data_IF_597824298687
#
_entry.id   IF_597824298687
#
_cell.length_a   1.000
_cell.length_b   1.000
_cell.length_c   1.000
_cell.angle_alpha   90.00
_cell.angle_beta   90.00
_cell.angle_gamma   90.00
#
_symmetry.space_group_name_H-M   'P 1'
#
loop_
_entity.id
_entity.type
_entity.pdbx_description
1 polymer ?
#
# COMPACT_ATOMS: atom_id res chain seq x y z
N UNK A 1 -53.15 52.48 27.33
CA UNK A 1 -51.86 52.11 26.83
C UNK A 1 -51.55 50.55 27.27
N UNK A 2 -51.61 49.54 26.45
CA UNK A 2 -51.08 48.41 26.36
C UNK A 2 -49.73 48.63 25.61
N UNK A 3 -48.80 48.23 26.01
CA UNK A 3 -47.53 47.67 25.32
C UNK A 3 -47.34 46.51 24.80
N UNK A 4 -47.07 46.27 24.01
CA UNK A 4 -47.21 44.59 23.02
C UNK A 4 -45.36 44.93 23.36
N UNK A 5 -44.95 43.49 23.78
CA UNK A 5 -43.41 43.03 23.86
C UNK A 5 -43.33 41.96 22.81
N UNK A 6 -42.55 42.44 21.61
CA UNK A 6 -42.34 40.89 20.91
C UNK A 6 -40.95 40.61 20.79
N UNK A 7 -41.13 39.55 21.46
CA UNK A 7 -39.90 38.05 21.08
C UNK A 7 -39.83 37.68 20.31
N UNK A 8 -38.30 38.21 19.93
CA UNK A 8 -37.90 37.62 18.54
C UNK A 8 -37.36 36.46 19.26
N UNK A 9 -37.73 35.19 18.73
CA UNK A 9 -37.13 34.02 18.62
C UNK A 9 -35.88 34.10 17.48
N UNK A 10 -34.70 34.16 18.34
CA UNK A 10 -33.27 33.81 17.48
C UNK A 10 -32.90 32.34 17.18
N UNK A 11 -33.26 31.77 16.08
CA UNK A 11 -33.03 30.12 15.65
C UNK A 11 -32.10 30.23 15.19
N UNK A 12 -30.91 29.25 16.43
CA UNK A 12 -29.98 29.28 16.02
C UNK A 12 -29.44 27.99 15.34
N UNK A 13 -29.34 28.15 13.49
CA UNK A 13 -29.46 26.77 13.00
C UNK A 13 -27.77 26.59 13.40
N UNK A 14 -27.57 25.28 14.00
CA UNK A 14 -26.28 24.50 14.10
C UNK A 14 -25.91 23.95 13.11
N UNK A 15 -25.25 24.28 12.14
CA UNK A 15 -25.15 24.05 10.94
C UNK A 15 -23.67 22.68 11.40
N UNK A 16 -24.30 21.40 11.30
CA UNK A 16 -22.98 20.12 12.10
C UNK A 16 -22.39 20.05 10.67
N UNK A 17 -21.27 20.84 10.27
CA UNK A 17 -20.40 19.99 9.61
C UNK A 17 -19.70 18.64 9.75
N UNK A 18 -20.22 18.25 8.82
CA UNK A 18 -19.55 16.60 8.55
C UNK A 18 -18.19 16.48 8.22
N UNK A 19 -17.26 16.67 9.26
CA UNK A 19 -15.65 16.86 8.60
C UNK A 19 -16.11 14.76 8.61
N UNK A 20 -16.17 14.65 8.02
CA UNK A 20 -15.67 13.15 7.33
C UNK A 20 -14.27 13.36 6.72
N UNK A 21 -13.62 12.64 8.25
CA UNK A 21 -12.44 12.35 8.53
C UNK A 21 -11.82 11.26 7.47
N UNK A 22 -11.73 11.64 5.99
CA UNK A 22 -10.81 10.74 4.90
C UNK A 22 -9.58 10.35 5.86
N UNK A 23 -9.45 9.31 6.37
CA UNK A 23 -8.60 9.12 6.52
C UNK A 23 -7.31 8.78 5.56
N UNK A 24 -6.26 10.04 5.82
CA UNK A 24 -5.65 9.55 4.57
C UNK A 24 -4.75 8.49 4.87
N UNK A 25 -5.23 7.77 3.77
CA UNK A 25 -4.11 6.31 3.91
C UNK A 25 -2.64 7.26 3.59
N UNK A 26 -2.03 6.37 4.93
CA UNK A 26 -1.11 6.66 5.12
C UNK A 26 0.14 6.61 3.67
N UNK A 27 1.20 7.18 2.92
CA UNK A 27 1.33 7.21 1.84
C UNK A 27 2.78 5.99 1.79
N UNK A 28 2.36 5.00 1.70
CA UNK A 28 3.08 3.82 2.44
C UNK A 28 4.44 3.31 0.93
N UNK A 29 4.14 4.40 0.19
CA UNK A 29 5.37 4.63 -1.06
C UNK A 29 6.40 5.55 -0.57
N UNK A 30 7.94 5.33 -0.16
CA UNK A 30 8.93 6.50 -0.08
C UNK A 30 8.90 7.14 -1.74
N UNK A 31 8.81 8.16 -1.45
CA UNK A 31 8.86 9.56 -2.40
C UNK A 31 10.44 9.50 -2.99
N UNK A 32 10.40 10.20 -4.27
CA UNK A 32 11.10 10.01 -4.83
C UNK A 32 13.01 10.45 -4.40
N UNK A 33 13.96 9.61 -3.80
CA UNK A 33 15.29 9.84 -3.76
C UNK A 33 15.31 9.31 -2.20
N UNK A 34 14.04 9.41 -1.33
CA UNK A 34 13.67 8.61 -0.24
C UNK A 34 14.56 7.57 0.33
N UNK A 35 14.78 6.90 -1.00
CA UNK A 35 15.56 5.63 -0.77
C UNK A 35 16.68 5.79 -2.17
N UNK A 36 17.81 5.76 -1.64
CA UNK A 36 19.12 6.10 -2.22
C UNK A 36 18.92 5.18 -3.47
N UNK A 37 19.37 6.39 -4.94
CA UNK A 37 19.04 5.38 -6.37
C UNK A 37 17.79 5.37 -6.35
N UNK A 38 16.64 5.66 -6.08
CA UNK A 38 15.61 4.86 -6.50
C UNK A 38 14.83 6.21 -6.71
N UNK A 39 13.68 6.08 -7.79
CA UNK A 39 13.42 7.17 -7.59
C UNK A 39 11.63 6.63 -8.39
N UNK A 40 10.50 7.59 -7.72
CA UNK A 40 9.12 7.27 -8.09
C UNK A 40 8.64 7.92 -9.48
N UNK A 41 8.27 6.58 -10.21
CA UNK A 41 8.07 7.14 -11.62
C UNK A 41 6.53 7.56 -12.03
N UNK A 42 5.56 6.74 -10.99
CA UNK A 42 4.28 6.89 -11.37
C UNK A 42 3.33 7.51 -10.26
N UNK A 43 2.30 8.65 -10.01
CA UNK A 43 1.46 8.16 -9.07
C UNK A 43 0.75 7.18 -8.03
N UNK A 44 0.35 6.78 -7.03
CA UNK A 44 -0.04 5.84 -6.63
C UNK A 44 -1.25 5.77 -7.06
N UNK A 45 -1.66 4.18 -7.77
CA UNK A 45 -2.52 4.22 -7.91
C UNK A 45 -3.22 3.38 -6.51
N UNK A 46 -4.93 3.17 -6.32
CA UNK A 46 -5.40 2.19 -5.36
C UNK A 46 -6.61 1.36 -5.42
N UNK A 47 -6.54 0.58 -5.92
CA UNK A 47 -7.74 -0.03 -6.02
C UNK A 47 -8.60 -0.95 -5.03
N UNK A 48 -9.92 -0.94 -4.69
CA UNK A 48 -10.53 -0.99 -3.98
C UNK A 48 -10.78 -3.03 -4.32
N UNK A 49 -11.06 -3.84 -3.15
CA UNK A 49 -10.91 -5.15 -3.52
C UNK A 49 -11.56 -5.71 -4.96
N UNK A 50 -13.15 -5.14 -4.70
CA UNK A 50 -14.40 -5.37 -5.98
C UNK A 50 -13.70 -4.84 -7.23
N UNK A 51 -12.27 -3.98 -7.15
CA UNK A 51 -12.07 -3.60 -8.69
C UNK A 51 -10.65 -3.83 -8.94
N UNK A 52 -10.23 -4.94 -7.75
CA UNK A 52 -8.60 -5.75 -8.35
C UNK A 52 -8.68 -6.41 -9.56
N UNK A 53 -9.45 -7.03 -10.39
CA UNK A 53 -9.47 -7.49 -11.22
C UNK A 53 -8.84 -6.90 -12.01
N UNK A 54 -8.81 -5.43 -12.01
CA UNK A 54 -8.39 -4.62 -13.36
C UNK A 54 -6.87 -4.15 -13.18
N UNK A 55 -6.85 -4.23 -12.15
CA UNK A 55 -4.98 -4.32 -11.88
C UNK A 55 -4.33 -6.13 -12.20
N UNK A 56 -4.82 -6.86 -11.04
CA UNK A 56 -4.02 -7.88 -11.63
C UNK A 56 -5.09 -9.22 -11.98
N UNK A 57 -4.77 -9.51 -13.00
CA UNK A 57 -5.56 -10.11 -13.98
C UNK A 57 -6.02 -11.85 -13.11
N UNK A 58 -5.59 -12.75 -13.56
CA UNK A 58 -6.00 -14.16 -12.96
C UNK A 58 -6.16 -14.37 -11.63
N UNK A 59 -5.23 -13.74 -11.03
CA UNK A 59 -5.03 -13.85 -9.48
C UNK A 59 -5.11 -13.26 -8.77
N UNK A 60 -6.53 -12.03 -8.88
CA UNK A 60 -7.41 -11.19 -8.57
C UNK A 60 -7.78 -12.14 -7.04
N UNK A 61 -8.63 -13.39 -7.72
CA UNK A 61 -9.41 -14.38 -6.99
C UNK A 61 -8.93 -15.13 -5.35
N UNK A 62 -7.60 -14.93 -5.33
CA UNK A 62 -6.37 -15.36 -4.57
C UNK A 62 -6.49 -14.38 -3.35
N UNK A 63 -5.94 -13.31 -3.79
CA UNK A 63 -6.51 -12.07 -2.69
C UNK A 63 -7.35 -12.04 -2.31
N UNK A 64 -8.53 -11.72 -3.28
CA UNK A 64 -9.83 -11.40 -2.52
C UNK A 64 -10.31 -12.38 -1.32
N UNK A 65 -10.25 -14.11 -1.82
CA UNK A 65 -10.61 -14.99 -0.68
C UNK A 65 -9.73 -14.82 0.08
N UNK A 66 -8.26 -14.39 0.68
CA UNK A 66 -7.65 -14.02 1.60
C UNK A 66 -7.63 -12.77 2.70
N UNK A 67 -9.26 -12.09 2.08
CA UNK A 67 -9.33 -10.96 2.52
C UNK A 67 -8.99 -9.26 2.13
N UNK A 68 -8.33 -9.30 0.93
CA UNK A 68 -7.79 -7.84 0.08
C UNK A 68 -9.07 -6.56 0.65
N UNK A 69 -8.56 -6.06 1.12
CA UNK A 69 -9.82 -4.18 1.46
C UNK A 69 -9.24 -3.15 0.49
N UNK A 70 -7.73 -3.33 0.13
CA UNK A 70 -7.41 -2.79 -1.45
C UNK A 70 -6.35 -3.34 -1.68
N UNK A 71 -5.43 -2.60 -2.60
CA UNK A 71 -4.02 -2.79 -3.19
C UNK A 71 -3.65 -1.14 -3.60
N UNK A 72 -2.52 -1.14 -3.26
CA UNK A 72 -2.03 0.56 -3.69
C UNK A 72 -0.59 -0.02 -4.45
N UNK A 73 -0.49 0.43 -5.61
CA UNK A 73 0.84 0.57 -6.16
C UNK A 73 1.29 1.23 -6.95
N UNK A 74 2.60 1.60 -6.68
CA UNK A 74 3.31 2.61 -7.52
C UNK A 74 4.58 2.21 -8.17
N UNK A 75 4.96 2.60 -9.17
CA UNK A 75 6.06 2.01 -10.29
C UNK A 75 7.06 3.26 -9.91
N UNK A 76 8.75 2.32 -10.20
CA UNK A 76 9.84 3.13 -9.15
C UNK A 76 11.29 2.56 -10.61
N UNK A 77 11.98 3.54 -10.15
CA UNK A 77 13.17 3.12 -11.24
C UNK A 77 14.68 3.35 -10.50
N UNK A 78 15.23 2.31 -10.60
CA UNK A 78 16.88 2.28 -10.04
C UNK A 78 17.53 2.80 -10.56
N UNK A 79 18.52 3.93 -10.57
CA UNK A 79 19.55 4.40 -11.15
C UNK A 79 19.19 4.45 -13.41
N UNK A 80 18.28 5.39 -13.33
CA UNK A 80 17.59 5.42 -14.65
C UNK A 80 17.89 3.85 -15.39
N UNK A 81 17.95 2.89 -15.05
CA UNK A 81 17.64 1.50 -15.60
C UNK A 81 16.95 0.56 -15.19
N UNK A 82 16.73 -0.03 -13.65
CA UNK A 82 15.89 -1.07 -13.49
C UNK A 82 14.72 -0.51 -12.96
N UNK A 83 13.44 -0.96 -13.36
CA UNK A 83 12.07 -0.63 -13.39
C UNK A 83 11.49 -2.18 -12.25
N UNK A 84 10.76 -1.62 -11.70
CA UNK A 84 10.39 -2.15 -10.02
C UNK A 84 8.70 -1.72 -10.06
N UNK A 85 8.00 -2.36 -9.68
CA UNK A 85 6.49 -2.15 -9.13
C UNK A 85 6.38 -2.45 -7.71
N UNK A 86 6.01 -1.74 -7.15
CA UNK A 86 5.52 -1.97 -4.91
C UNK A 86 3.88 -1.77 -5.11
N UNK A 87 3.41 -3.52 -5.15
CA UNK A 87 2.66 -3.34 -4.60
C UNK A 87 2.01 -3.10 -3.33
N UNK A 88 1.18 -2.70 -2.33
CA UNK A 88 0.80 -2.61 -0.90
C UNK A 88 -0.73 -2.99 -0.81
N UNK A 89 -0.91 -3.99 -0.32
CA UNK A 89 -2.05 -4.82 -0.24
C UNK A 89 -2.31 -4.57 1.31
N UNK A 90 -3.40 -4.12 1.39
CA UNK A 90 -4.06 -4.06 2.80
C UNK A 90 -4.92 -4.82 2.90
N UNK A 91 -4.75 -5.80 4.05
CA UNK A 91 -5.76 -7.21 4.47
C UNK A 91 -6.60 -6.91 5.43
N UNK A 92 -7.61 -7.88 5.40
CA UNK A 92 -8.37 -7.37 6.62
C UNK A 92 -7.98 -8.49 8.04
N UNK A 93 -7.10 -9.46 7.87
CA UNK A 93 -6.44 -9.62 8.84
C UNK A 93 -4.86 -10.24 8.73
N UNK A 94 -4.06 -10.26 9.61
CA UNK A 94 -2.35 -10.55 9.25
C UNK A 94 -2.24 -12.28 8.85
N UNK A 95 -3.94 -13.10 9.11
CA UNK A 95 -3.53 -14.45 9.05
C UNK A 95 -3.78 -14.37 7.01
N UNK A 96 -4.80 -13.61 6.59
CA UNK A 96 -4.84 -13.31 4.97
C UNK A 96 -3.60 -13.00 4.90
N UNK A 97 -2.78 -12.08 5.23
CA UNK A 97 -1.26 -11.46 4.76
C UNK A 97 -0.63 -12.75 4.68
N UNK A 98 -0.57 -13.58 5.54
CA UNK A 98 0.24 -14.67 6.20
C UNK A 98 0.05 -15.94 4.85
N UNK A 99 -1.42 -16.05 4.62
CA UNK A 99 -1.54 -17.05 3.79
C UNK A 99 -1.10 -17.11 1.93
N UNK A 100 -1.20 -15.65 1.71
CA UNK A 100 -0.13 -14.98 0.54
C UNK A 100 0.92 -15.16 0.43
N UNK A 101 1.50 -15.05 1.46
CA UNK A 101 3.13 -14.71 1.56
C UNK A 101 3.76 -16.60 1.57
N UNK A 102 2.65 -17.06 2.07
CA UNK A 102 3.03 -18.37 1.68
C UNK A 102 2.89 -19.49 0.42
N UNK A 103 1.86 -18.81 -0.39
CA UNK A 103 1.23 -19.83 -1.59
C UNK A 103 2.77 -19.90 -2.46
N UNK A 104 3.80 -18.49 -2.44
CA UNK A 104 4.69 -19.03 -3.23
C UNK A 104 5.95 -19.22 -3.03
N UNK A 105 6.18 -20.01 -1.83
CA UNK A 105 7.72 -20.25 -1.25
C UNK A 105 8.76 -21.41 -2.05
N UNK A 106 8.51 -21.43 -3.24
CA UNK A 106 9.08 -22.49 -3.72
C UNK A 106 10.42 -21.56 -4.05
N UNK A 107 11.76 -21.74 -3.98
CA UNK A 107 12.88 -21.23 -4.28
C UNK A 107 12.99 -20.01 -3.90
N UNK A 108 11.85 -19.53 -2.32
CA UNK A 108 12.39 -18.56 -1.85
C UNK A 108 13.23 -18.15 -0.37
N UNK A 109 14.02 -17.10 -0.62
CA UNK A 109 15.17 -17.08 0.54
C UNK A 109 14.43 -16.01 1.97
N UNK A 110 14.37 -16.62 2.61
CA UNK A 110 13.82 -15.95 4.22
C UNK A 110 14.85 -14.93 4.49
N UNK A 111 14.55 -13.38 4.89
CA UNK A 111 14.69 -12.33 4.70
C UNK A 111 14.40 -11.43 6.21
N UNK A 112 15.00 -10.84 7.08
CA UNK A 112 14.64 -10.35 7.77
C UNK A 112 13.88 -8.52 7.35
N UNK A 113 12.94 -8.68 7.28
CA UNK A 113 11.80 -8.00 6.61
C UNK A 113 10.73 -8.35 7.23
N UNK A 114 9.97 -6.71 7.84
CA UNK A 114 8.65 -7.02 8.70
C UNK A 114 8.52 -7.89 9.44
N UNK A 115 7.13 -8.38 9.48
CA UNK A 115 6.61 -9.40 10.43
C UNK A 115 7.35 -10.93 10.42
N UNK A 116 7.47 -11.03 8.82
CA UNK A 116 7.88 -12.19 7.75
C UNK A 116 8.19 -11.95 6.27
N UNK A 117 9.52 -12.15 5.69
CA UNK A 117 9.42 -11.72 4.60
C UNK A 117 10.91 -12.87 3.63
N UNK A 118 10.31 -13.06 2.45
CA UNK A 118 10.99 -13.85 1.15
C UNK A 118 11.44 -12.91 0.21
N UNK A 119 12.78 -13.29 -0.56
CA UNK A 119 13.09 -12.98 -1.22
C UNK A 119 13.58 -13.66 -2.32
N UNK A 120 13.21 -13.78 -3.83
CA UNK A 120 13.48 -14.11 -4.75
C UNK A 120 14.75 -13.49 -5.87
N UNK A 121 14.85 -13.47 -7.11
CA UNK A 121 16.14 -13.46 -7.40
C UNK A 121 15.21 -11.60 -8.09
N UNK A 122 14.18 -11.44 -8.45
CA UNK A 122 13.71 -10.73 -8.95
C UNK A 122 12.57 -9.64 -7.98
N UNK A 123 12.37 -10.34 -7.37
CA UNK A 123 11.06 -10.38 -6.03
C UNK A 123 11.16 -10.36 -4.95
N UNK A 124 10.52 -9.07 -3.86
CA UNK A 124 10.60 -9.43 -2.67
C UNK A 124 9.05 -9.46 -2.22
N UNK A 125 8.48 -10.38 -0.92
CA UNK A 125 7.28 -10.31 -0.26
C UNK A 125 7.73 -10.33 0.89
N UNK A 126 7.05 -9.55 1.88
CA UNK A 126 6.71 -9.39 2.88
C UNK A 126 5.60 -8.72 3.71
N UNK A 127 5.35 -9.28 5.02
CA UNK A 127 4.08 -8.74 5.65
C UNK A 127 4.85 -7.63 7.24
N UNK A 128 3.66 -7.03 7.20
CA UNK A 128 3.96 -6.22 8.18
C UNK A 128 2.73 -5.93 8.78
N UNK A 129 2.15 -6.67 10.07
CA UNK A 129 0.69 -6.73 10.19
C UNK A 129 -0.16 -6.91 9.40
N UNK A 130 -1.13 -6.15 8.91
CA UNK A 130 -2.52 -6.90 8.06
C UNK A 130 -1.88 -5.80 6.55
N UNK A 131 -0.58 -5.17 6.86
CA UNK A 131 -0.36 -4.99 5.07
C UNK A 131 0.56 -6.24 4.62
N UNK A 132 0.35 -6.55 3.27
CA UNK A 132 1.17 -7.64 2.45
C UNK A 132 1.95 -6.54 1.63
N UNK A 133 3.06 -6.46 0.99
CA UNK A 133 3.89 -6.08 0.32
C UNK A 133 4.45 -7.03 -0.84
N UNK A 134 4.60 -6.72 -2.34
CA UNK A 134 4.95 -7.61 -2.94
C UNK A 134 6.19 -6.31 -3.97
N UNK A 135 7.37 -6.39 -4.23
CA UNK A 135 7.89 -6.06 -5.22
C UNK A 135 8.47 -7.02 -6.23
N UNK A 136 8.23 -6.20 -7.48
CA UNK A 136 8.69 -7.03 -8.48
C UNK A 136 9.67 -5.89 -9.82
N UNK A 137 10.99 -6.47 -9.73
CA UNK A 137 12.11 -5.69 -11.07
C UNK A 137 11.35 -6.71 -12.07
N UNK A 138 11.48 -5.90 -12.81
CA UNK A 138 11.11 -6.51 -14.43
C UNK A 138 12.22 -6.93 -15.36
N UNK A 139 13.88 -6.47 -14.60
CA UNK A 139 14.86 -7.24 -14.99
C UNK A 139 15.85 -7.82 -14.07
N UNK A 140 16.61 -8.87 -14.21
CA UNK A 140 17.77 -9.09 -13.05
C UNK A 140 19.21 -8.64 -13.85
N UNK A 141 19.91 -8.24 -12.47
CA UNK A 141 21.01 -7.66 -12.83
C UNK A 141 21.67 -8.23 -11.64
N UNK A 142 23.06 -7.97 -11.18
CA UNK A 142 23.57 -8.38 -10.28
C UNK A 142 23.34 -7.50 -8.96
N UNK A 143 22.91 -6.27 -9.01
CA UNK A 143 22.87 -5.28 -8.16
C UNK A 143 21.47 -5.70 -7.60
N UNK A 144 20.28 -6.26 -8.59
CA UNK A 144 18.64 -6.22 -8.51
C UNK A 144 18.79 -6.90 -6.95
N UNK A 145 18.92 -8.42 -6.57
CA UNK A 145 18.76 -8.15 -4.93
C UNK A 145 18.85 -7.20 -3.90
N UNK A 146 20.19 -6.29 -3.86
CA UNK A 146 20.58 -5.81 -3.09
C UNK A 146 19.72 -4.10 -3.20
N UNK A 147 19.30 -3.79 -4.13
CA UNK A 147 18.30 -2.52 -5.14
C UNK A 147 16.97 -2.71 -4.59
N UNK A 148 16.50 -3.65 -4.68
CA UNK A 148 14.63 -4.48 -3.97
C UNK A 148 15.28 -4.33 -2.71
N UNK A 149 16.49 -5.12 -2.44
CA UNK A 149 15.90 -5.13 -0.38
C UNK A 149 16.20 -3.51 0.28
N UNK A 150 16.79 -2.33 -0.78
CA UNK A 150 16.83 -1.15 0.05
C UNK A 150 15.42 -0.15 -0.40
N UNK A 151 14.77 -0.60 -1.60
CA UNK A 151 13.37 -0.66 -1.23
C UNK A 151 12.26 -0.94 -0.61
N UNK A 152 12.41 -2.12 -0.50
CA UNK A 152 11.69 -2.70 0.56
C UNK A 152 11.92 -2.01 1.94
N UNK A 153 13.12 -1.65 2.65
CA UNK A 153 13.26 -1.33 3.99
C UNK A 153 12.74 0.00 3.69
N UNK A 154 12.68 0.78 2.27
CA UNK A 154 12.23 2.15 2.16
C UNK A 154 10.46 2.26 3.01
N UNK A 155 9.86 0.93 1.70
CA UNK A 155 8.80 0.70 2.26
C UNK A 155 8.13 0.50 3.49
N UNK A 156 8.85 -0.72 4.59
CA UNK A 156 8.40 -0.82 5.10
C UNK A 156 8.59 -0.11 7.04
N UNK A 157 9.61 1.13 6.41
CA UNK A 157 9.62 2.15 7.57
C UNK A 157 8.23 2.92 7.42
N UNK A 158 7.95 3.18 6.46
CA UNK A 158 6.27 3.71 6.31
C UNK A 158 4.67 2.92 6.71
N UNK A 159 5.46 1.48 6.71
CA UNK A 159 4.29 0.91 7.52
C UNK A 159 4.07 1.18 8.80
#
# INVERSE_FOLDING_TARGET
MKTLLAFAAIILAVTAFDTGCKKKVADSFPASGAVTGWEKTSETRVFAAKDLYQYIDGDAEQYISAGVVSTSTSDYKYQGQLEATVDVHTMSSADGARKILETGTRDAKPIQLGDEGVAYAQSIIFRKGTSLVRIVAYESTPDTPQALLALARGVEAKL
#
